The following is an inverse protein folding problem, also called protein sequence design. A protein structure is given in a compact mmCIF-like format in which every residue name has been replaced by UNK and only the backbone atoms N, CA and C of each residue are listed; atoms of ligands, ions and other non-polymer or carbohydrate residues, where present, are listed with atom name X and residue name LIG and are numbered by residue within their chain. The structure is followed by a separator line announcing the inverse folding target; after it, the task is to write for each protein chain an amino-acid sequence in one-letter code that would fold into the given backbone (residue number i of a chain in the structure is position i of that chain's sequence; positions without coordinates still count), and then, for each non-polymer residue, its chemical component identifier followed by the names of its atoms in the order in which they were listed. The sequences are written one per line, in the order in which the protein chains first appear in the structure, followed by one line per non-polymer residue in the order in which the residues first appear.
data_IF_971951901832
#
_entry.id   IF_971951901832
#
_cell.length_a   1.000
_cell.length_b   1.000
_cell.length_c   1.000
_cell.angle_alpha   90.00
_cell.angle_beta   90.00
_cell.angle_gamma   90.00
#
_symmetry.space_group_name_H-M   'P 1'
#
loop_
_entity.id
_entity.type
_entity.pdbx_description
1 polymer ?
#
# COMPACT_ATOMS: atom_id res chain seq x y z
N UNK A 1 5.65 26.36 5.21
CA UNK A 1 6.16 24.85 6.15
C UNK A 1 5.06 24.12 5.76
N UNK A 2 5.54 22.75 5.81
CA UNK A 2 4.13 22.27 5.15
C UNK A 2 3.30 21.41 6.21
N UNK A 3 2.04 22.11 6.52
CA UNK A 3 1.17 21.24 7.17
C UNK A 3 0.68 19.38 6.74
N UNK A 4 0.62 18.98 7.87
CA UNK A 4 0.21 17.45 7.34
C UNK A 4 -1.62 17.93 7.36
N UNK A 5 -1.87 17.23 5.83
CA UNK A 5 -3.02 17.00 5.75
C UNK A 5 -3.48 15.70 5.93
N UNK A 6 -2.67 14.79 5.61
CA UNK A 6 -3.15 13.43 6.00
C UNK A 6 -2.88 12.70 6.63
N UNK A 7 -3.03 11.47 7.83
CA UNK A 7 -2.40 10.63 8.51
C UNK A 7 -2.12 9.82 7.78
N UNK A 8 -0.96 8.49 7.44
CA UNK A 8 -0.17 7.71 6.87
C UNK A 8 -0.95 6.42 8.07
N UNK A 9 -1.79 5.63 7.17
CA UNK A 9 -2.05 4.02 7.84
C UNK A 9 -1.08 3.30 7.96
N UNK A 10 -0.48 2.73 6.62
CA UNK A 10 0.26 2.40 6.10
C UNK A 10 1.49 2.91 5.88
N UNK A 11 2.51 2.28 7.27
CA UNK A 11 3.69 3.02 7.49
C UNK A 11 4.91 2.32 6.30
N UNK A 12 5.15 1.10 5.95
CA UNK A 12 5.42 0.35 4.62
C UNK A 12 4.23 -0.28 3.71
N UNK A 13 5.01 -0.17 2.61
CA UNK A 13 3.33 -0.86 1.26
C UNK A 13 3.06 -2.28 1.89
N UNK A 14 1.75 -2.57 1.72
CA UNK A 14 1.02 -3.48 1.56
C UNK A 14 1.74 -4.29 0.38
N UNK A 15 2.46 -5.27 0.52
CA UNK A 15 2.54 -6.04 -0.40
C UNK A 15 1.55 -7.40 -1.23
N UNK A 16 1.84 -8.32 -1.96
CA UNK A 16 0.24 -9.07 -1.63
C UNK A 16 0.63 -10.37 -1.19
N UNK A 17 0.02 -11.48 -0.94
CA UNK A 17 0.74 -12.68 -0.75
C UNK A 17 1.35 -13.55 -1.70
N UNK A 18 2.17 -14.52 -1.77
CA UNK A 18 2.58 -15.60 -2.50
C UNK A 18 1.41 -16.45 -3.36
N UNK A 19 0.33 -16.58 -2.35
CA UNK A 19 -0.71 -17.83 -2.92
C UNK A 19 -1.29 -16.10 -4.06
N UNK A 20 -1.53 -15.12 -4.06
CA UNK A 20 -1.88 -14.56 -4.87
C UNK A 20 -1.26 -13.80 -6.42
N UNK A 21 0.49 -13.87 -5.66
CA UNK A 21 0.71 -13.84 -6.91
C UNK A 21 1.00 -15.24 -8.06
N UNK A 22 1.01 -16.35 -7.31
CA UNK A 22 0.03 -17.70 -7.95
C UNK A 22 -0.97 -17.45 -8.76
N UNK A 23 -1.79 -17.18 -8.07
CA UNK A 23 -2.59 -17.24 -8.84
C UNK A 23 -2.76 -15.75 -9.93
N UNK A 24 -2.39 -14.88 -9.38
CA UNK A 24 -2.52 -13.46 -10.09
C UNK A 24 -1.25 -12.98 -10.25
N UNK A 25 -0.39 -13.50 -11.21
CA UNK A 25 1.64 -13.27 -11.35
C UNK A 25 1.23 -11.50 -11.62
N UNK A 26 0.59 -10.80 -12.43
CA UNK A 26 0.66 -9.32 -12.41
C UNK A 26 0.72 -8.62 -11.07
N UNK A 27 -0.16 -9.02 -9.91
CA UNK A 27 -0.19 -8.90 -8.54
C UNK A 27 1.28 -8.25 -8.19
N UNK A 28 2.32 -9.35 -8.57
CA UNK A 28 3.75 -9.53 -8.04
C UNK A 28 4.83 -8.17 -7.71
N UNK A 29 4.32 -6.97 -8.15
CA UNK A 29 4.56 -5.87 -8.31
C UNK A 29 3.75 -4.46 -7.78
N UNK A 30 2.51 -5.39 -7.43
CA UNK A 30 1.46 -4.41 -6.61
C UNK A 30 2.17 -4.38 -5.09
N UNK A 31 1.73 -3.03 -4.73
CA UNK A 31 2.78 -2.17 -3.40
C UNK A 31 1.31 -0.95 -3.27
N UNK A 32 0.58 -1.30 -1.93
CA UNK A 32 -0.67 -0.81 -1.86
C UNK A 32 -0.25 0.22 -0.12
N UNK A 33 -0.67 1.72 -0.42
CA UNK A 33 -0.59 2.61 0.57
C UNK A 33 -1.36 3.36 0.97
N UNK A 34 -1.98 3.29 2.47
CA UNK A 34 -3.18 4.24 2.87
C UNK A 34 -2.97 5.29 3.65
N UNK A 35 -3.53 6.27 3.43
CA UNK A 35 -3.64 7.54 4.05
C UNK A 35 -4.85 7.53 4.40
N UNK A 36 -4.95 8.49 5.66
CA UNK A 36 -6.43 8.86 6.00
C UNK A 36 -6.37 10.54 5.92
N UNK A 37 -7.79 11.30 5.56
CA UNK A 37 -7.57 12.78 5.52
C UNK A 37 -7.49 13.39 7.39
N UNK A 38 -6.97 14.14 7.22
CA UNK A 38 -7.18 14.81 8.61
C UNK A 38 -8.07 16.18 8.87
#
# INVERSE_FOLDING_TARGET
GHQRSVRVVTRKPITPSEAEVRENPRARSAKLRVAEKL
#
